data_IF_321745630635
#
_entry.id   IF_321745630635
#
_cell.length_a   1.000
_cell.length_b   1.000
_cell.length_c   1.000
_cell.angle_alpha   90.00
_cell.angle_beta   90.00
_cell.angle_gamma   90.00
#
_symmetry.space_group_name_H-M   'P 1'
#
loop_
_entity.id
_entity.type
_entity.pdbx_description
1 polymer ?
#
# COMPACT_ATOMS: atom_id res chain seq x y z
N UNK A 1 6.12 4.45 -31.84
CA UNK A 1 7.68 3.76 -32.73
C UNK A 1 8.30 3.07 -31.70
N UNK A 2 8.49 2.00 -32.44
CA UNK A 2 9.17 0.46 -31.01
C UNK A 2 10.29 1.42 -30.75
N UNK A 3 11.00 1.58 -30.08
CA UNK A 3 12.01 2.09 -29.22
C UNK A 3 12.74 1.24 -28.02
N UNK A 4 13.20 0.00 -28.75
CA UNK A 4 13.46 -1.25 -28.24
C UNK A 4 15.09 -0.40 -27.64
N UNK A 5 15.92 0.23 -27.51
CA UNK A 5 16.75 1.17 -26.86
C UNK A 5 16.32 1.26 -25.79
N UNK A 6 15.36 2.09 -25.18
CA UNK A 6 15.15 2.56 -24.46
C UNK A 6 14.94 1.70 -23.16
N UNK A 7 13.69 0.48 -23.95
CA UNK A 7 13.65 -0.94 -22.99
C UNK A 7 15.29 -1.50 -23.04
N UNK A 8 16.44 -1.66 -23.36
CA UNK A 8 17.13 -2.42 -23.09
C UNK A 8 18.08 -1.80 -22.05
N UNK A 9 18.01 -0.04 -21.86
CA UNK A 9 18.71 0.83 -20.85
C UNK A 9 17.84 0.32 -19.47
N UNK A 10 16.71 0.81 -20.09
CA UNK A 10 15.42 0.55 -18.52
C UNK A 10 16.65 -1.33 -17.58
N UNK A 11 16.65 -2.33 -18.96
CA UNK A 11 16.58 -3.66 -18.34
C UNK A 11 17.77 -3.42 -17.69
N UNK A 12 19.05 -3.13 -18.22
CA UNK A 12 20.80 -2.88 -18.29
C UNK A 12 20.64 -1.94 -16.41
N UNK A 13 20.50 -0.61 -16.46
CA UNK A 13 19.86 0.08 -15.31
C UNK A 13 19.51 -1.45 -14.03
N UNK A 14 18.03 -1.82 -14.34
CA UNK A 14 17.29 -2.68 -13.39
C UNK A 14 18.78 -3.66 -13.00
N UNK A 15 19.17 -4.17 -13.69
CA UNK A 15 20.29 -5.56 -13.81
C UNK A 15 21.42 -4.87 -12.87
N UNK A 16 22.11 -3.61 -13.26
CA UNK A 16 23.39 -3.38 -12.46
C UNK A 16 22.56 -2.77 -10.93
N UNK A 17 21.05 -2.20 -10.88
CA UNK A 17 20.67 -1.82 -9.67
C UNK A 17 20.83 -3.37 -8.87
N UNK A 18 20.46 -4.41 -9.39
CA UNK A 18 19.78 -5.80 -8.78
C UNK A 18 21.35 -6.62 -8.13
N UNK A 19 22.20 -6.67 -8.98
CA UNK A 19 23.40 -6.92 -9.07
C UNK A 19 24.08 -6.34 -7.62
N UNK A 20 24.06 -4.96 -7.47
CA UNK A 20 25.09 -4.75 -6.58
C UNK A 20 23.74 -4.45 -5.05
N UNK A 21 23.35 -5.21 -5.29
CA UNK A 21 22.58 -5.68 -4.01
C UNK A 21 23.52 -6.97 -3.51
N UNK A 22 23.54 -7.72 -4.50
CA UNK A 22 24.43 -9.33 -4.41
C UNK A 22 25.62 -9.31 -3.79
N UNK A 23 26.37 -7.74 -3.87
CA UNK A 23 27.83 -7.26 -3.92
C UNK A 23 28.15 -6.88 -2.56
N UNK A 24 28.97 -7.68 -1.48
CA UNK A 24 29.11 -7.09 0.09
C UNK A 24 29.54 -5.37 0.07
N UNK A 25 29.74 -4.82 0.48
CA UNK A 25 30.06 -3.68 0.17
C UNK A 25 32.01 -3.86 0.59
N UNK A 26 32.55 -4.93 1.09
CA UNK A 26 33.90 -5.03 1.42
C UNK A 26 34.63 -5.54 0.22
N UNK A 27 34.36 -5.68 -0.51
CA UNK A 27 34.63 -6.80 -1.93
C UNK A 27 34.85 -5.52 -2.77
N UNK A 28 36.24 -4.84 -2.74
CA UNK A 28 36.82 -3.39 -3.71
C UNK A 28 37.06 -3.94 -4.94
N UNK A 29 37.31 -4.92 -5.44
CA UNK A 29 36.91 -5.71 -6.99
C UNK A 29 36.23 -4.81 -7.85
N UNK A 30 34.95 -4.83 -7.11
CA UNK A 30 33.38 -4.33 -7.64
C UNK A 30 32.56 -3.51 -7.16
N UNK A 31 33.56 -2.29 -6.30
CA UNK A 31 34.02 -1.17 -6.05
C UNK A 31 33.11 0.27 -7.07
N UNK A 32 33.27 -0.06 -8.11
CA UNK A 32 32.27 0.87 -9.52
C UNK A 32 30.72 0.23 -9.52
N UNK A 33 30.79 -0.69 -9.25
CA UNK A 33 28.97 -0.98 -9.43
C UNK A 33 28.33 -0.51 -8.32
N UNK A 34 28.28 -0.76 -6.99
CA UNK A 34 28.16 -0.16 -6.01
C UNK A 34 28.40 1.45 -6.03
N UNK A 35 29.04 1.61 -6.44
CA UNK A 35 29.01 3.30 -6.30
C UNK A 35 27.64 3.41 -7.29
N UNK A 36 27.92 2.94 -8.80
CA UNK A 36 26.73 2.88 -9.87
C UNK A 36 25.31 2.75 -9.02
N UNK A 37 25.14 1.61 -8.39
CA UNK A 37 24.12 1.47 -7.27
C UNK A 37 23.39 2.62 -6.51
N UNK A 38 24.21 3.14 -6.04
CA UNK A 38 24.04 4.19 -4.96
C UNK A 38 23.38 5.61 -5.83
N UNK A 39 24.18 5.77 -7.20
CA UNK A 39 23.82 6.69 -8.07
C UNK A 39 22.47 6.92 -8.41
N UNK A 40 22.47 5.87 -8.66
CA UNK A 40 20.81 5.51 -9.57
C UNK A 40 20.07 5.49 -8.65
N UNK A 41 20.03 4.47 -7.32
CA UNK A 41 19.17 4.75 -6.65
C UNK A 41 18.64 5.81 -6.17
N UNK A 42 19.61 7.26 -5.72
CA UNK A 42 19.60 8.50 -5.71
C UNK A 42 18.71 9.09 -6.81
N UNK A 43 19.18 8.92 -8.00
CA UNK A 43 18.34 9.20 -8.92
C UNK A 43 16.84 8.98 -8.64
N UNK A 44 16.55 7.60 -8.87
CA UNK A 44 15.31 6.92 -8.48
C UNK A 44 14.40 7.76 -7.58
N UNK A 45 15.49 7.66 -6.27
CA UNK A 45 14.60 8.67 -4.56
C UNK A 45 13.87 10.05 -5.52
N UNK A 46 15.14 10.43 -6.06
CA UNK A 46 15.14 12.38 -6.70
C UNK A 46 13.20 12.15 -7.47
N UNK A 47 13.44 11.09 -8.44
CA UNK A 47 12.24 11.26 -9.31
C UNK A 47 11.11 10.46 -8.60
N UNK A 48 10.96 9.43 -7.99
CA UNK A 48 9.67 9.59 -6.78
C UNK A 48 9.77 10.50 -6.10
N UNK A 49 10.10 11.21 -5.53
CA UNK A 49 9.73 12.44 -4.78
C UNK A 49 9.43 13.34 -5.64
N UNK A 50 9.83 13.90 -6.74
CA UNK A 50 8.86 15.05 -7.60
C UNK A 50 8.28 14.25 -8.27
N UNK A 51 8.26 13.11 -8.20
CA UNK A 51 6.76 12.45 -8.86
C UNK A 51 5.52 12.54 -7.81
N UNK A 52 5.74 12.14 -6.48
CA UNK A 52 4.78 12.46 -5.10
C UNK A 52 4.68 14.13 -5.41
N UNK A 53 5.24 14.79 -5.76
CA UNK A 53 5.05 16.27 -5.48
C UNK A 53 4.32 16.79 -6.70
N UNK A 54 3.90 16.09 -7.94
CA UNK A 54 3.42 16.09 -9.14
C UNK A 54 1.64 15.90 -8.98
N UNK A 55 2.05 14.47 -8.38
CA UNK A 55 0.44 14.11 -7.78
C UNK A 55 -0.55 14.66 -6.58
N UNK A 56 0.57 15.04 -5.60
CA UNK A 56 0.13 16.15 -4.51
C UNK A 56 -0.75 17.48 -5.30
N UNK A 57 0.24 17.86 -6.21
CA UNK A 57 0.07 19.32 -7.14
C UNK A 57 -1.20 18.81 -8.48
N UNK A 58 -1.13 17.86 -8.43
CA UNK A 58 -2.21 17.46 -9.63
C UNK A 58 -4.00 17.47 -8.62
N UNK A 59 -3.52 16.36 -7.56
CA UNK A 59 -5.14 16.71 -6.63
C UNK A 59 -5.03 17.64 -6.31
N UNK A 60 -4.38 18.90 -6.00
CA UNK A 60 -4.97 19.76 -5.45
C UNK A 60 -5.15 21.07 -6.69
N UNK A 61 -5.16 20.87 -7.81
CA UNK A 61 -4.90 21.18 -9.30
C UNK A 61 -6.75 21.42 -9.55
N UNK A 62 -6.75 19.90 -9.79
CA UNK A 62 -7.56 19.18 -9.71
C UNK A 62 -9.18 19.57 -9.15
N UNK A 63 -9.18 19.99 -7.71
CA UNK A 63 -9.98 20.46 -7.02
C UNK A 63 -10.42 21.82 -6.86
N UNK A 64 -9.09 22.58 -7.43
CA UNK A 64 -9.24 24.31 -7.89
C UNK A 64 -10.54 24.27 -8.85
N UNK A 65 -9.81 23.39 -9.93
CA UNK A 65 -10.49 23.04 -11.22
C UNK A 65 -12.69 22.90 -10.81
N UNK A 66 -12.90 21.85 -10.43
CA UNK A 66 -14.02 21.65 -9.53
C UNK A 66 -15.00 22.44 -9.08
N UNK A 67 -14.14 23.29 -7.79
CA UNK A 67 -15.01 24.38 -7.29
C UNK A 67 -14.85 25.56 -7.85
N UNK A 68 -14.34 26.01 -8.72
CA UNK A 68 -14.25 27.26 -10.16
C UNK A 68 -14.78 26.36 -10.94
N UNK A 69 -15.53 25.70 -11.28
CA UNK A 69 -16.22 25.19 -12.16
C UNK A 69 -17.53 25.73 -12.67
N UNK A 70 -18.16 26.45 -14.14
CA UNK A 70 -19.09 27.13 -14.37
C UNK A 70 -20.18 26.31 -14.04
N UNK A 71 -20.41 24.82 -14.19
CA UNK A 71 -21.71 23.86 -14.20
C UNK A 71 -20.72 22.72 -13.14
N UNK A 72 -21.77 22.66 -11.43
CA UNK A 72 -21.87 21.60 -11.12
C UNK A 72 -20.68 21.91 -10.16
N UNK A 73 -20.51 23.02 -9.59
CA UNK A 73 -19.27 23.11 -8.63
C UNK A 73 -19.39 22.11 -7.31
N UNK A 74 -17.73 21.34 -6.81
CA UNK A 74 -18.27 20.40 -6.07
C UNK A 74 -17.57 21.65 -4.87
N UNK A 75 -18.82 21.49 -4.01
CA UNK A 75 -18.38 22.76 -2.94
C UNK A 75 -17.39 21.76 -2.00
N UNK A 76 -17.74 20.30 -1.78
CA UNK A 76 -16.32 19.81 -1.08
C UNK A 76 -14.82 19.95 -1.09
N UNK A 77 -15.02 20.11 -2.62
CA UNK A 77 -13.75 20.77 -2.90
C UNK A 77 -12.98 21.95 -2.24
N UNK A 78 -13.43 22.43 -1.19
CA UNK A 78 -13.43 23.83 -0.99
C UNK A 78 -12.56 23.40 0.57
N UNK A 79 -13.16 22.13 0.93
CA UNK A 79 -12.46 21.79 2.25
C UNK A 79 -11.30 21.45 2.24
N UNK A 80 -11.28 20.52 1.14
CA UNK A 80 -9.94 19.65 0.84
C UNK A 80 -8.97 21.17 0.39
N UNK A 81 -9.11 21.87 -0.61
CA UNK A 81 -8.37 22.93 -0.24
C UNK A 81 -7.65 23.81 0.91
N UNK A 82 -8.92 23.91 1.76
CA UNK A 82 -8.83 25.06 2.98
C UNK A 82 -7.93 23.71 4.01
N UNK A 83 -8.02 22.90 3.84
CA UNK A 83 -7.21 21.81 4.81
C UNK A 83 -5.66 21.38 4.46
N UNK A 84 -5.92 21.02 3.09
CA UNK A 84 -4.24 21.26 2.45
C UNK A 84 -3.52 22.30 2.21
N UNK A 85 -4.26 23.54 2.46
CA UNK A 85 -3.30 24.72 2.81
C UNK A 85 -2.80 25.32 4.31
N UNK A 86 -4.04 24.66 5.00
CA UNK A 86 -3.77 24.67 6.34
C UNK A 86 -2.35 23.65 6.91
N UNK A 87 -3.10 22.55 6.36
CA UNK A 87 -1.79 21.13 6.68
C UNK A 87 -0.24 21.63 6.42
N UNK A 88 -0.58 21.78 4.98
CA UNK A 88 0.66 22.67 4.84
C UNK A 88 1.48 24.00 5.32
N UNK A 89 0.61 25.20 5.44
CA UNK A 89 1.06 26.03 5.99
C UNK A 89 1.84 25.62 7.46
N UNK A 90 0.93 24.67 9.03
CA UNK A 90 1.73 24.35 9.73
C UNK A 90 2.79 23.42 9.68
N UNK A 91 2.85 22.60 8.38
CA UNK A 91 3.89 21.71 8.54
C UNK A 91 5.36 22.63 7.82
N UNK A 92 5.13 24.04 7.53
CA UNK A 92 6.58 24.92 7.32
C UNK A 92 6.67 25.63 8.24
N UNK A 93 5.85 25.85 9.00
CA UNK A 93 5.90 26.85 10.59
C UNK A 93 6.37 25.71 11.89
N UNK A 94 5.82 24.42 11.74
CA UNK A 94 6.39 23.77 13.07
C UNK A 94 7.12 22.30 12.84
N UNK A 95 7.59 22.39 11.47
CA UNK A 95 8.44 20.69 10.82
C UNK A 95 7.37 19.83 11.01
N UNK A 96 8.06 19.03 10.23
CA UNK A 96 7.39 17.55 10.14
C UNK A 96 7.46 16.42 11.26
N UNK A 97 8.65 16.85 11.94
CA UNK A 97 8.96 16.00 13.31
C UNK A 97 8.27 16.68 14.44
N UNK A 98 7.63 17.56 14.29
CA UNK A 98 6.85 18.14 15.36
C UNK A 98 5.90 17.32 16.07
N UNK A 99 5.53 16.81 17.41
CA UNK A 99 4.51 15.73 17.56
C UNK A 99 2.88 16.52 17.20
N UNK A 100 2.87 18.25 17.87
CA UNK A 100 1.74 18.42 17.66
C UNK A 100 1.12 18.49 15.47
N UNK A 101 1.80 18.63 15.14
CA UNK A 101 1.96 18.64 13.39
C UNK A 101 1.54 17.14 13.28
N UNK A 102 2.36 16.15 13.78
CA UNK A 102 2.13 15.19 13.77
C UNK A 102 0.46 14.60 13.97
N UNK A 103 -0.18 15.26 15.11
CA UNK A 103 -1.61 14.74 15.30
C UNK A 103 -2.21 15.48 14.42
N UNK A 104 -2.09 16.71 14.28
CA UNK A 104 -3.13 16.94 12.83
C UNK A 104 -2.93 15.91 11.83
N UNK A 105 -1.79 15.59 11.54
CA UNK A 105 -2.05 15.08 10.41
C UNK A 105 -2.44 13.70 10.05
N UNK A 106 -2.64 13.01 11.29
CA UNK A 106 -3.18 11.81 11.74
C UNK A 106 -4.54 12.01 12.24
N UNK A 107 -5.09 12.54 12.58
CA UNK A 107 -6.32 12.84 12.37
C UNK A 107 -7.18 13.08 11.74
N UNK A 108 -6.41 13.70 10.06
CA UNK A 108 -7.02 14.00 9.05
C UNK A 108 -6.76 12.12 8.72
N UNK A 109 -5.44 11.52 8.65
CA UNK A 109 -5.51 10.69 7.96
C UNK A 109 -6.03 9.43 8.34
N UNK A 110 -6.15 9.05 9.77
CA UNK A 110 -7.07 8.12 10.50
C UNK A 110 -8.96 7.99 9.91
N UNK A 111 -9.36 9.04 10.18
CA UNK A 111 -10.74 8.88 9.37
C UNK A 111 -10.56 8.23 7.78
N UNK A 112 -9.74 8.89 7.08
CA UNK A 112 -9.76 8.28 5.53
C UNK A 112 -9.36 7.09 5.18
N UNK A 113 -8.04 6.54 6.48
CA UNK A 113 -7.65 5.35 6.16
C UNK A 113 -9.25 4.03 7.03
N UNK A 114 -9.63 4.89 8.06
CA UNK A 114 -11.11 4.11 8.61
C UNK A 114 -12.04 4.03 7.47
N UNK A 115 -12.21 5.20 6.82
CA UNK A 115 -13.47 5.00 5.67
C UNK A 115 -13.17 3.83 4.43
N UNK A 116 -11.69 3.91 3.78
CA UNK A 116 -11.28 2.82 3.25
C UNK A 116 -11.14 1.33 3.32
N UNK A 117 -11.34 1.13 4.69
CA UNK A 117 -11.24 -0.11 5.15
C UNK A 117 -12.70 -0.65 5.64
N UNK A 118 -13.75 -0.03 5.60
CA UNK A 118 -15.05 0.41 5.51
C UNK A 118 -15.51 -0.18 4.19
N UNK A 119 -14.87 0.29 3.22
CA UNK A 119 -15.21 0.35 1.84
C UNK A 119 -14.91 -1.32 1.11
N UNK A 120 -13.44 -1.99 2.31
CA UNK A 120 -12.96 -3.15 2.07
C UNK A 120 -14.27 -3.96 2.35
N UNK A 121 -14.41 -4.14 3.83
CA UNK A 121 -15.24 -4.60 4.83
C UNK A 121 -16.97 -4.76 4.16
N UNK A 122 -17.14 -3.40 3.37
CA UNK A 122 -18.43 -3.78 2.81
C UNK A 122 -18.37 -4.05 1.73
N UNK A 123 -17.16 -4.25 0.26
CA UNK A 123 -16.64 -5.36 -0.41
C UNK A 123 -16.67 -6.48 -0.21
N UNK A 124 -16.24 -6.74 0.67
CA UNK A 124 -16.21 -8.70 1.32
C UNK A 124 -17.16 -9.21 1.82
N UNK A 125 -17.83 -8.67 2.66
CA UNK A 125 -19.50 -8.97 2.71
C UNK A 125 -20.51 -9.24 1.97
N UNK A 126 -19.86 -8.78 0.75
CA UNK A 126 -21.07 -8.40 -0.01
C UNK A 126 -20.74 -10.00 -1.25
N UNK A 127 -19.02 -9.94 -1.31
CA UNK A 127 -18.63 -10.83 -2.04
C UNK A 127 -18.63 -12.18 -1.32
N UNK A 128 -18.83 -12.26 0.32
CA UNK A 128 -19.42 -13.62 0.79
C UNK A 128 -20.28 -13.84 0.79
N UNK A 129 -21.96 -12.99 0.54
CA UNK A 129 -23.26 -12.93 0.56
C UNK A 129 -23.14 -14.02 -0.73
N UNK A 130 -22.22 -13.27 -1.90
CA UNK A 130 -22.29 -13.73 -3.33
C UNK A 130 -21.63 -15.15 -3.54
N UNK A 131 -20.71 -15.42 -2.62
CA UNK A 131 -20.60 -16.76 -2.63
C UNK A 131 -21.34 -17.92 -1.93
N UNK A 132 -21.88 -17.48 -0.82
CA UNK A 132 -22.66 -18.29 0.09
C UNK A 132 -24.14 -18.42 -0.68
N UNK A 133 -24.69 -17.37 -1.89
CA UNK A 133 -25.24 -17.57 -2.53
C UNK A 133 -24.95 -18.51 -4.39
N UNK A 134 -24.37 -18.48 -5.03
CA UNK A 134 -23.69 -18.82 -5.98
C UNK A 134 -22.98 -20.08 -6.09
N UNK A 135 -22.57 -20.09 -4.32
CA UNK A 135 -21.80 -21.85 -4.81
C UNK A 135 -22.35 -22.60 -3.49
N UNK A 136 -22.96 -23.79 -3.95
CA UNK A 136 -22.99 -24.79 -2.38
C UNK A 136 -22.11 -25.80 -2.05
N UNK A 137 -20.94 -25.91 -2.44
CA UNK A 137 -20.00 -26.21 -2.59
C UNK A 137 -18.76 -26.11 -1.24
N UNK A 138 -18.08 -27.82 -0.47
CA UNK A 138 -17.56 -27.43 0.31
C UNK A 138 -16.74 -26.29 0.81
N UNK A 139 -15.87 -25.71 0.11
CA UNK A 139 -15.59 -24.21 -0.08
C UNK A 139 -16.58 -23.28 0.60
N UNK A 140 -17.92 -23.02 0.54
CA UNK A 140 -18.76 -22.30 0.93
C UNK A 140 -19.00 -22.45 2.31
N UNK A 141 -19.18 -24.00 2.36
CA UNK A 141 -19.38 -24.69 3.87
C UNK A 141 -18.33 -24.19 4.97
N UNK A 142 -17.11 -24.27 4.61
CA UNK A 142 -15.56 -23.95 5.48
C UNK A 142 -15.15 -22.66 5.31
N UNK A 143 -15.82 -21.80 4.50
CA UNK A 143 -15.85 -20.80 4.44
C UNK A 143 -16.55 -20.04 5.88
N UNK A 144 -17.96 -20.46 5.92
CA UNK A 144 -19.24 -20.17 6.65
C UNK A 144 -18.96 -20.66 8.04
N UNK A 145 -18.34 -21.80 8.10
CA UNK A 145 -17.97 -22.28 9.75
C UNK A 145 -16.28 -21.39 10.15
N UNK A 146 -15.92 -21.01 9.57
CA UNK A 146 -14.59 -20.07 9.86
C UNK A 146 -15.25 -18.89 10.06
N UNK A 147 -15.67 -18.48 8.97
CA UNK A 147 -16.74 -16.99 9.41
C UNK A 147 -17.41 -17.08 10.29
N UNK A 148 -18.01 -17.91 11.25
CA UNK A 148 -18.92 -17.73 12.10
C UNK A 148 -17.76 -17.96 13.30
N UNK A 149 -16.96 -19.04 13.78
CA UNK A 149 -15.97 -18.75 14.71
C UNK A 149 -15.45 -17.67 14.66
N UNK A 150 -14.85 -17.04 13.64
CA UNK A 150 -13.99 -16.05 13.45
C UNK A 150 -14.82 -14.55 14.68
N UNK A 151 -15.94 -14.13 14.33
CA UNK A 151 -16.79 -13.77 14.75
C UNK A 151 -17.20 -13.91 16.40
N UNK A 152 -17.71 -15.26 16.58
CA UNK A 152 -17.87 -15.97 18.02
C UNK A 152 -16.81 -15.87 18.60
N UNK A 153 -15.56 -15.74 18.31
CA UNK A 153 -14.46 -15.56 19.51
C UNK A 153 -14.45 -13.93 19.22
N UNK A 154 -13.86 -13.18 18.15
CA UNK A 154 -14.06 -11.51 18.53
C UNK A 154 -14.61 -11.32 18.88
N UNK A 155 -15.92 -11.60 19.45
CA UNK A 155 -16.93 -11.22 20.20
C UNK A 155 -17.02 -10.93 21.70
N UNK A 156 -15.86 -11.53 22.26
CA UNK A 156 -15.52 -11.41 23.65
C UNK A 156 -16.62 -13.08 24.47
N UNK A 157 -17.71 -13.02 23.67
CA UNK A 157 -18.29 -14.41 24.17
C UNK A 157 -18.36 -15.18 24.78
N UNK A 158 -16.80 -15.67 24.67
CA UNK A 158 -15.96 -16.92 24.66
C UNK A 158 -14.65 -16.60 25.72
N UNK A 159 -14.78 -15.31 26.36
CA UNK A 159 -13.81 -14.67 26.74
C UNK A 159 -13.50 -15.67 28.73
N UNK A 160 -14.81 -16.35 28.71
CA UNK A 160 -14.47 -16.87 30.07
C UNK A 160 -14.33 -18.40 30.08
N UNK A 161 -13.89 -19.02 28.25
CA UNK A 161 -13.93 -20.36 28.58
C UNK A 161 -12.46 -19.65 27.87
N UNK A 162 -11.38 -18.95 27.98
CA UNK A 162 -9.61 -18.76 27.78
C UNK A 162 -9.62 -18.75 28.61
N UNK A 163 -9.78 -18.65 29.72
CA UNK A 163 -9.14 -18.68 31.45
C UNK A 163 -8.91 -20.11 31.79
N UNK A 164 -9.29 -20.91 30.97
CA UNK A 164 -9.37 -22.70 31.22
C UNK A 164 -8.04 -23.44 30.68
N UNK A 165 -7.06 -24.10 31.61
CA UNK A 165 -5.76 -24.36 31.34
C UNK A 165 -6.33 -25.62 29.50
N UNK A 166 -5.14 -25.59 29.10
CA UNK A 166 -5.08 -26.71 27.52
C UNK A 166 -6.13 -25.29 26.32
N UNK A 167 -7.41 -25.04 26.78
CA UNK A 167 -8.11 -24.28 25.58
C UNK A 167 -7.92 -22.91 25.40
N UNK A 168 -6.96 -22.19 26.56
CA UNK A 168 -6.70 -20.57 25.64
C UNK A 168 -5.81 -20.98 24.74
N UNK A 169 -4.73 -21.60 24.69
CA UNK A 169 -3.53 -22.04 23.74
C UNK A 169 -4.04 -22.29 22.19
N UNK A 170 -5.47 -22.79 22.59
CA UNK A 170 -5.95 -22.60 20.85
C UNK A 170 -6.61 -21.83 20.58
N UNK A 171 -7.19 -21.15 21.44
CA UNK A 171 -8.00 -19.68 21.12
C UNK A 171 -6.75 -18.54 21.10
N UNK A 172 -5.59 -18.63 21.35
CA UNK A 172 -4.37 -17.80 21.25
C UNK A 172 -3.76 -17.78 19.64
N UNK A 173 -3.91 -19.16 19.60
CA UNK A 173 -3.55 -19.75 17.85
C UNK A 173 -4.75 -19.57 17.16
N UNK A 174 -5.86 -19.22 17.47
CA UNK A 174 -7.26 -18.95 16.06
C UNK A 174 -6.68 -17.42 16.35
N UNK A 175 -6.79 -16.72 17.03
CA UNK A 175 -6.75 -14.81 17.23
C UNK A 175 -5.33 -14.41 16.62
N UNK A 176 -4.54 -15.30 16.31
CA UNK A 176 -3.18 -14.78 15.53
C UNK A 176 -3.29 -15.29 14.34
N UNK A 177 -3.91 -16.05 13.58
CA UNK A 177 -4.38 -16.57 12.22
C UNK A 177 -4.96 -14.80 11.33
N UNK A 178 -5.57 -14.24 11.62
CA UNK A 178 -5.81 -13.13 11.08
C UNK A 178 -4.63 -12.03 11.15
N UNK A 179 -3.71 -11.77 12.06
CA UNK A 179 -2.46 -11.35 12.18
C UNK A 179 -1.21 -11.62 11.18
N UNK A 180 -1.27 -13.49 10.56
CA UNK A 180 -0.52 -14.25 10.04
C UNK A 180 -1.01 -13.70 8.63
N UNK A 181 -2.71 -13.77 8.12
CA UNK A 181 -3.42 -13.17 7.30
C UNK A 181 -2.84 -12.20 6.30
N UNK A 182 -2.98 -10.99 7.60
CA UNK A 182 -2.06 -9.63 7.11
C UNK A 182 -0.48 -9.50 6.51
N UNK A 183 0.18 -9.90 7.47
CA UNK A 183 1.70 -10.53 6.89
C UNK A 183 1.33 -11.09 5.43
N UNK A 184 1.12 -12.61 5.61
CA UNK A 184 0.07 -13.08 4.25
C UNK A 184 0.35 -11.83 3.03
N UNK A 185 -0.89 -10.88 2.78
CA UNK A 185 -0.94 -9.84 2.22
C UNK A 185 0.32 -8.78 1.85
N UNK A 186 0.65 -8.65 2.83
CA UNK A 186 2.39 -8.15 2.55
C UNK A 186 2.79 -8.77 2.10
N UNK A 187 2.98 -10.29 2.26
CA UNK A 187 4.16 -10.86 1.58
C UNK A 187 3.94 -11.03 0.00
N UNK A 188 2.20 -10.89 -0.34
CA UNK A 188 1.56 -10.98 -1.48
C UNK A 188 2.09 -9.71 -2.09
N UNK A 189 1.80 -8.47 -1.26
CA UNK A 189 1.92 -7.37 -2.03
C UNK A 189 3.87 -7.07 -2.02
N UNK A 190 4.71 -7.42 -1.54
CA UNK A 190 6.00 -7.86 -1.55
C UNK A 190 6.19 -8.42 -3.10
N UNK A 191 5.59 -9.58 -3.39
CA UNK A 191 6.46 -10.60 -3.94
C UNK A 191 5.45 -10.29 -5.82
N UNK A 192 4.17 -9.31 -5.88
CA UNK A 192 3.64 -8.60 -6.95
C UNK A 192 4.80 -7.48 -7.19
N UNK A 193 5.06 -6.62 -6.54
CA UNK A 193 5.65 -5.74 -6.68
C UNK A 193 7.06 -6.33 -7.28
N UNK A 194 7.85 -7.15 -6.99
CA UNK A 194 8.85 -8.01 -7.20
C UNK A 194 8.87 -8.51 -8.49
N UNK A 195 7.82 -9.48 -8.77
CA UNK A 195 6.87 -10.09 -10.07
C UNK A 195 7.42 -9.21 -11.38
N UNK A 196 6.38 -7.84 -11.10
CA UNK A 196 6.04 -6.66 -11.96
C UNK A 196 7.35 -6.20 -12.30
N UNK A 197 8.67 -5.98 -11.57
CA UNK A 197 9.67 -5.58 -11.62
C UNK A 197 10.83 -6.92 -12.37
N UNK A 198 10.65 -8.13 -12.07
CA UNK A 198 10.83 -8.89 -12.81
C UNK A 198 10.54 -9.30 -14.48
N UNK A 199 9.30 -9.07 -14.69
CA UNK A 199 8.90 -8.92 -15.95
C UNK A 199 9.61 -7.82 -16.63
N UNK A 200 9.56 -6.66 -15.78
CA UNK A 200 10.23 -5.46 -16.89
C UNK A 200 11.76 -5.99 -16.77
N UNK A 201 12.39 -6.35 -16.26
CA UNK A 201 13.86 -7.15 -16.31
C UNK A 201 14.44 -8.06 -17.28
N UNK A 202 13.02 -8.88 -17.29
CA UNK A 202 13.19 -10.06 -18.23
C UNK A 202 12.63 -9.45 -19.85
N UNK A 203 12.05 -8.32 -19.57
CA UNK A 203 11.64 -7.59 -21.17
C UNK A 203 10.10 -8.06 -21.46
N UNK A 204 9.48 -9.22 -20.47
CA UNK A 204 8.15 -9.42 -21.19
C UNK A 204 7.45 -8.04 -21.45
N UNK A 205 7.55 -7.57 -20.18
CA UNK A 205 6.91 -5.60 -20.27
C UNK A 205 7.93 -4.63 -20.71
N UNK A 206 7.64 -4.58 -22.13
CA UNK A 206 8.45 -3.46 -22.81
C UNK A 206 8.06 -1.53 -21.52
N UNK A 207 9.07 -0.80 -21.12
CA UNK A 207 9.55 0.09 -20.66
C UNK A 207 8.83 0.77 -21.56
N UNK A 208 7.72 2.36 -21.94
CA UNK A 208 8.06 2.74 -22.82
C UNK A 208 7.73 2.78 -24.50
N UNK A 209 6.90 1.76 -24.67
CA UNK A 209 6.22 1.35 -25.82
C UNK A 209 5.15 1.71 -26.66
N UNK A 210 4.74 3.07 -25.75
CA UNK A 210 3.89 3.91 -26.87
C UNK A 210 4.07 3.79 -28.04
#
# INVERSE_FOLDING_TARGET
>A
MRAPLWTAIAISVGLIVLLGYFIPPEMTRFAFILTLRSILIGWAVILAGVAALVGVLNLFMVHLRRMTARRDPDRYSILLVIAFLASFGLGLYLTPADPQYQKVVTAIQAPVEATLMALLVITLTFGSIRLFQRRKGLMAVVFAVSAFFFILIASGLLAPLQSLPGIGGLFEFIQRLPIAGTRGILLGIALGSLTAGLRILLGADRPFSG
#
